data_IF_333994937142
#
_entry.id   IF_333994937142
#
_cell.length_a   1.000
_cell.length_b   1.000
_cell.length_c   1.000
_cell.angle_alpha   90.00
_cell.angle_beta   90.00
_cell.angle_gamma   90.00
#
_symmetry.space_group_name_H-M   'P 1'
#
loop_
_entity.id
_entity.type
_entity.pdbx_description
1 polymer ?
#
# COMPACT_ATOMS: atom_id res chain seq x y z
N UNK A 1 -16.23 21.78 -33.41
CA UNK A 1 -15.62 20.99 -31.98
C UNK A 1 -14.79 20.46 -32.03
N UNK A 2 -13.54 21.32 -31.48
CA UNK A 2 -11.68 21.08 -31.82
C UNK A 2 -11.08 20.83 -30.32
N UNK A 3 -11.71 19.32 -29.99
CA UNK A 3 -11.02 18.56 -29.29
C UNK A 3 -9.39 18.14 -29.08
N UNK A 4 -8.92 19.82 -28.92
CA UNK A 4 -7.64 19.87 -29.08
C UNK A 4 -7.08 19.66 -27.27
N UNK A 5 -7.16 18.69 -26.12
CA UNK A 5 -6.87 18.42 -25.38
C UNK A 5 -5.50 17.61 -25.46
N UNK A 6 -4.27 18.35 -26.06
CA UNK A 6 -3.00 18.01 -26.54
C UNK A 6 -2.62 17.95 -25.06
N UNK A 7 -2.29 17.07 -23.79
CA UNK A 7 -1.55 16.95 -22.90
C UNK A 7 -0.30 17.38 -23.31
N UNK A 8 -0.09 18.81 -22.40
CA UNK A 8 0.90 19.50 -22.47
C UNK A 8 2.51 18.29 -21.55
N UNK A 9 3.52 18.07 -22.36
CA UNK A 9 4.35 17.30 -21.88
C UNK A 9 4.37 17.72 -20.65
N UNK A 10 4.58 17.10 -19.23
CA UNK A 10 5.26 17.91 -17.96
C UNK A 10 6.60 17.58 -18.36
N UNK A 11 7.03 18.20 -17.80
CA UNK A 11 8.60 18.10 -18.00
C UNK A 11 9.07 17.75 -16.48
N UNK A 12 9.40 16.29 -16.26
CA UNK A 12 9.33 16.07 -14.94
C UNK A 12 11.08 15.93 -14.73
N UNK A 13 11.30 16.69 -13.85
CA UNK A 13 13.06 16.83 -13.17
C UNK A 13 13.47 15.56 -12.54
N UNK A 14 14.75 14.62 -12.81
CA UNK A 14 15.33 13.82 -12.36
C UNK A 14 15.69 14.62 -11.01
N UNK A 15 15.76 14.23 -9.57
CA UNK A 15 15.96 14.75 -8.53
C UNK A 15 16.68 13.71 -8.07
N UNK A 16 17.23 12.42 -8.39
CA UNK A 16 18.32 11.62 -7.90
C UNK A 16 19.39 11.89 -8.55
N UNK A 17 20.74 12.14 -7.29
CA UNK A 17 22.13 12.72 -7.72
C UNK A 17 23.09 11.46 -8.09
N UNK A 18 22.66 10.51 -6.87
CA UNK A 18 23.31 8.62 -7.04
C UNK A 18 22.74 8.19 -6.23
N UNK A 19 22.74 6.50 -6.91
CA UNK A 19 23.25 5.62 -5.39
C UNK A 19 24.45 5.68 -4.72
N UNK A 20 24.44 5.29 -3.64
CA UNK A 20 25.33 4.91 -2.35
C UNK A 20 25.25 4.20 -1.65
N UNK A 21 26.64 2.91 -1.51
CA UNK A 21 26.04 2.02 -0.61
C UNK A 21 26.96 3.23 0.85
N UNK A 22 26.31 3.33 2.22
CA UNK A 22 26.88 3.45 3.55
C UNK A 22 26.40 3.02 4.66
N UNK A 23 26.75 2.37 5.90
CA UNK A 23 26.54 1.86 6.86
C UNK A 23 25.09 2.68 7.42
N UNK A 24 24.20 1.92 7.37
CA UNK A 24 22.95 2.37 7.45
C UNK A 24 22.98 2.85 9.01
N UNK A 25 23.35 2.65 9.86
CA UNK A 25 23.82 3.54 11.44
C UNK A 25 23.99 4.93 10.60
N UNK A 26 24.93 5.17 9.81
CA UNK A 26 25.68 6.62 9.86
C UNK A 26 24.27 7.23 8.75
N UNK A 27 23.17 7.03 9.03
CA UNK A 27 21.83 7.95 8.63
C UNK A 27 21.19 8.55 9.34
N UNK A 28 20.78 9.76 9.08
CA UNK A 28 19.87 10.25 10.11
C UNK A 28 18.57 10.34 10.22
N UNK A 29 17.81 9.64 11.15
CA UNK A 29 16.13 9.59 10.78
C UNK A 29 15.95 11.31 10.81
N UNK A 30 14.49 11.58 9.99
CA UNK A 30 14.16 12.64 9.85
C UNK A 30 13.24 12.70 11.43
N UNK A 31 13.11 14.16 11.89
CA UNK A 31 12.72 14.11 13.12
C UNK A 31 10.81 14.09 13.04
N UNK A 32 10.78 14.71 11.60
CA UNK A 32 9.07 14.72 11.42
C UNK A 32 8.94 13.30 10.83
N UNK A 33 9.69 12.34 11.22
CA UNK A 33 8.82 10.80 10.65
C UNK A 33 7.70 10.47 11.68
N UNK A 34 6.31 10.50 11.21
CA UNK A 34 5.64 10.11 11.43
C UNK A 34 5.20 8.38 12.05
N UNK A 35 5.68 7.56 11.08
CA UNK A 35 5.40 6.20 10.87
C UNK A 35 6.12 5.33 12.35
N UNK A 36 4.77 4.65 12.49
CA UNK A 36 5.50 3.50 13.92
C UNK A 36 5.65 2.47 13.00
N UNK A 37 6.44 1.71 13.20
CA UNK A 37 6.37 0.06 13.13
C UNK A 37 6.45 -0.93 14.04
N UNK A 38 5.30 -1.26 13.63
CA UNK A 38 4.58 -2.85 14.70
C UNK A 38 5.73 -3.68 14.70
N UNK A 39 5.95 -4.92 15.92
CA UNK A 39 7.18 -5.70 15.69
C UNK A 39 6.83 -6.68 14.40
N UNK A 40 5.39 -6.96 14.52
CA UNK A 40 5.28 -7.94 12.86
C UNK A 40 5.77 -7.64 11.94
N UNK A 41 5.23 -6.21 11.60
CA UNK A 41 6.42 -5.89 10.30
C UNK A 41 7.49 -5.58 10.40
N UNK A 42 8.45 -5.86 11.51
CA UNK A 42 9.79 -5.30 11.58
C UNK A 42 9.95 -6.80 10.92
N UNK A 43 9.48 -8.01 11.91
CA UNK A 43 9.92 -9.21 11.90
C UNK A 43 9.59 -9.94 10.46
N UNK A 44 8.80 -9.73 9.69
CA UNK A 44 8.51 -9.82 8.66
C UNK A 44 9.72 -9.48 7.13
N UNK A 45 9.65 -8.36 7.64
CA UNK A 45 11.40 -7.57 6.79
C UNK A 45 12.51 -7.80 7.09
N UNK A 46 12.46 -8.42 8.26
CA UNK A 46 14.00 -8.78 9.11
C UNK A 46 13.69 -10.92 7.55
N UNK A 47 13.01 -11.28 8.27
CA UNK A 47 12.70 -12.51 7.56
C UNK A 47 12.67 -12.64 6.16
N UNK A 48 12.33 -11.24 5.21
CA UNK A 48 12.16 -10.88 4.02
C UNK A 48 14.31 -10.85 3.82
N UNK A 49 15.03 -9.86 4.83
CA UNK A 49 16.30 -9.95 4.19
C UNK A 49 16.95 -11.61 4.72
N UNK A 50 16.37 -12.07 5.79
CA UNK A 50 17.29 -13.23 5.76
C UNK A 50 17.17 -14.45 4.27
N UNK A 51 15.99 -14.38 3.94
CA UNK A 51 15.90 -15.00 2.56
C UNK A 51 16.34 -14.45 1.06
N UNK A 52 16.37 -13.15 0.74
CA UNK A 52 16.87 -12.93 -0.33
C UNK A 52 18.12 -11.90 -0.40
N UNK A 53 17.96 -10.92 0.87
CA UNK A 53 18.66 -9.71 1.09
C UNK A 53 18.19 -8.67 0.88
N UNK A 54 18.95 -7.20 0.48
CA UNK A 54 18.49 -6.25 0.35
C UNK A 54 18.29 -5.95 -0.88
N UNK A 55 17.13 -5.57 -1.53
CA UNK A 55 16.54 -5.32 -3.01
C UNK A 55 16.12 -4.53 -3.32
N UNK A 56 16.27 -3.58 -2.46
CA UNK A 56 15.66 -2.10 -2.79
C UNK A 56 16.72 -1.12 -2.17
N UNK A 57 16.30 0.13 -2.07
CA UNK A 57 17.59 1.81 -1.66
C UNK A 57 16.74 2.10 -0.45
N UNK A 58 17.00 2.73 0.46
CA UNK A 58 16.31 4.27 1.05
C UNK A 58 16.72 5.15 0.45
N UNK A 59 15.49 6.45 0.96
CA UNK A 59 15.59 7.52 -0.02
C UNK A 59 16.24 8.81 0.90
N UNK A 60 16.87 9.06 0.92
CA UNK A 60 18.27 10.50 1.83
C UNK A 60 18.20 11.71 1.14
N UNK A 61 18.48 12.86 1.24
CA UNK A 61 19.02 13.93 1.13
C UNK A 61 20.44 14.49 1.66
N UNK A 62 20.59 15.34 1.18
CA UNK A 62 21.93 16.10 1.87
C UNK A 62 21.12 17.14 2.60
N UNK A 63 21.02 17.00 3.83
CA UNK A 63 21.16 17.91 5.09
C UNK A 63 22.12 19.70 4.97
N UNK A 64 22.34 20.50 5.25
CA UNK A 64 22.59 21.90 5.87
C UNK A 64 24.00 21.54 6.06
N UNK A 65 24.17 20.37 6.64
CA UNK A 65 25.36 20.01 7.13
C UNK A 65 26.13 18.94 6.40
N UNK A 66 25.72 18.69 5.59
CA UNK A 66 26.19 17.58 4.34
C UNK A 66 26.13 15.97 5.01
N UNK A 67 25.02 16.13 6.02
CA UNK A 67 24.91 14.57 6.55
C UNK A 67 23.38 14.11 5.96
N UNK A 68 22.97 12.54 5.24
CA UNK A 68 22.26 12.22 5.06
C UNK A 68 21.63 12.06 5.75
N UNK A 69 19.76 12.58 5.71
CA UNK A 69 19.01 12.34 6.71
C UNK A 69 17.88 11.31 5.43
N UNK A 70 17.08 10.69 5.90
CA UNK A 70 16.12 9.76 5.64
C UNK A 70 14.42 10.39 5.54
N UNK A 71 14.84 10.40 3.63
CA UNK A 71 12.74 10.36 3.58
C UNK A 71 12.37 9.13 4.20
N UNK A 72 12.93 8.38 3.21
CA UNK A 72 12.23 7.20 3.08
C UNK A 72 13.20 5.82 3.94
N UNK A 73 12.51 4.57 4.54
CA UNK A 73 13.40 3.81 4.76
C UNK A 73 13.61 3.40 6.49
N UNK A 74 13.41 4.19 7.13
CA UNK A 74 13.67 4.58 8.78
C UNK A 74 13.93 3.01 9.45
N UNK A 75 12.95 2.21 9.01
CA UNK A 75 13.01 0.41 9.29
C UNK A 75 13.60 -0.11 8.85
N UNK A 76 14.20 0.09 7.68
CA UNK A 76 15.50 -0.30 6.97
C UNK A 76 16.55 -0.10 7.71
N UNK A 77 16.81 1.17 7.86
CA UNK A 77 17.99 1.48 8.92
C UNK A 77 18.10 1.13 10.16
N UNK A 78 17.04 0.81 10.77
CA UNK A 78 16.95 0.86 12.38
C UNK A 78 16.94 -1.10 12.11
N UNK A 79 17.00 -1.65 11.03
CA UNK A 79 16.76 -3.61 11.53
C UNK A 79 18.17 -3.61 10.91
N UNK A 80 19.16 -3.51 9.75
CA UNK A 80 20.32 -3.27 9.29
C UNK A 80 21.65 -2.37 9.85
N UNK A 81 21.41 -1.65 10.87
CA UNK A 81 22.74 -1.13 11.52
C UNK A 81 23.68 -1.22 11.24
N UNK A 82 25.02 -1.46 10.93
CA UNK A 82 26.29 -1.46 10.43
C UNK A 82 26.19 -2.26 9.58
N UNK A 83 25.12 -2.41 8.89
CA UNK A 83 25.42 -3.32 7.43
C UNK A 83 25.49 -1.91 6.41
N UNK A 84 25.95 -2.13 4.83
CA UNK A 84 26.39 -1.16 4.02
C UNK A 84 25.29 -1.51 2.92
N UNK A 85 23.70 -0.49 2.84
CA UNK A 85 23.05 -0.43 2.37
C UNK A 85 22.64 0.86 1.15
N UNK A 86 22.32 0.27 0.50
CA UNK A 86 22.05 1.01 -0.62
C UNK A 86 21.29 2.53 -0.41
N UNK A 87 21.22 3.56 -0.82
CA UNK A 87 20.96 4.61 -0.85
C UNK A 87 20.54 5.65 -1.92
N UNK A 88 19.65 5.62 -2.21
CA UNK A 88 19.44 6.90 -3.15
C UNK A 88 19.18 8.74 -2.27
N UNK A 89 20.41 9.15 -3.17
CA UNK A 89 20.63 10.56 -2.64
C UNK A 89 19.83 11.44 -3.79
N UNK A 90 18.79 12.20 -3.08
CA UNK A 90 18.21 13.44 -4.00
C UNK A 90 18.80 14.70 -3.53
N UNK A 91 18.79 15.68 -4.32
CA UNK A 91 18.72 17.10 -4.69
C UNK A 91 18.06 17.85 -3.95
N UNK A 92 16.92 17.13 -3.12
CA UNK A 92 16.06 18.00 -2.46
C UNK A 92 16.30 18.63 -1.46
N UNK A 93 15.98 20.06 -1.25
CA UNK A 93 15.73 20.87 -0.24
C UNK A 93 14.59 19.97 1.47
N UNK A 94 15.06 20.38 2.08
CA UNK A 94 14.41 20.12 3.57
C UNK A 94 12.56 20.09 3.39
N UNK A 95 12.11 21.13 2.55
CA UNK A 95 10.86 21.16 2.24
C UNK A 95 10.29 20.60 1.28
N UNK A 96 10.51 20.62 0.25
CA UNK A 96 10.50 19.24 -0.84
C UNK A 96 10.44 17.73 -0.01
N UNK A 97 11.61 17.29 0.71
CA UNK A 97 11.99 16.21 1.18
C UNK A 97 11.02 16.00 2.50
N UNK A 98 10.51 16.87 3.42
CA UNK A 98 8.97 17.31 3.98
C UNK A 98 7.56 16.70 3.29
N UNK A 99 7.61 17.67 2.25
CA UNK A 99 6.52 17.06 1.06
C UNK A 99 6.57 15.48 0.88
N UNK A 100 7.75 14.98 0.58
CA UNK A 100 7.56 13.55 -0.23
C UNK A 100 7.25 12.26 1.10
N UNK A 101 8.41 12.69 2.64
CA UNK A 101 8.29 12.54 3.79
C UNK A 101 6.22 11.98 4.04
N UNK A 102 5.78 13.38 3.62
CA UNK A 102 4.33 13.04 4.04
C UNK A 102 3.51 12.64 3.05
N UNK A 103 3.75 12.50 1.73
CA UNK A 103 2.68 11.85 0.50
C UNK A 103 3.26 10.75 0.19
N UNK A 104 4.36 10.10 0.34
CA UNK A 104 5.01 9.07 -0.68
C UNK A 104 3.90 8.02 -0.12
N UNK A 105 3.89 7.53 0.87
CA UNK A 105 3.38 6.05 1.67
C UNK A 105 1.69 6.30 1.34
N UNK A 106 1.48 7.85 1.39
CA UNK A 106 0.03 7.59 1.39
C UNK A 106 -0.30 7.91 -0.28
N UNK A 107 0.34 8.25 -1.01
CA UNK A 107 -0.05 7.97 -2.28
C UNK A 107 0.09 6.43 -2.82
N UNK A 108 0.68 5.73 -1.92
CA UNK A 108 1.11 3.79 -2.27
C UNK A 108 -0.18 3.99 -1.76
N UNK A 109 -0.87 3.71 -0.75
CA UNK A 109 -2.19 3.69 -0.23
C UNK A 109 -3.36 3.49 -0.92
N UNK A 110 -3.47 5.07 -1.81
CA UNK A 110 -4.87 4.39 -2.62
C UNK A 110 -4.46 3.77 -3.70
N UNK A 111 -3.55 2.76 -4.18
CA UNK A 111 -3.49 1.73 -5.08
C UNK A 111 -4.60 0.77 -4.06
N UNK A 112 -5.47 0.07 -5.08
CA UNK A 112 -6.71 -1.01 -4.46
C UNK A 112 -5.61 -2.17 -5.00
N UNK A 113 -6.31 -3.16 -4.32
CA UNK A 113 -5.91 -4.39 -4.88
C UNK A 113 -6.50 -5.33 -6.27
N UNK A 114 -5.91 -5.84 -6.86
CA UNK A 114 -6.34 -6.73 -7.55
C UNK A 114 -6.06 -8.47 -6.87
N UNK A 115 -7.40 -8.88 -6.25
CA UNK A 115 -7.09 -10.34 -5.44
C UNK A 115 -6.83 -11.44 -6.58
N UNK A 116 -7.64 -11.57 -7.71
CA UNK A 116 -7.40 -12.61 -8.36
C UNK A 116 -5.94 -12.48 -9.14
N UNK A 117 -4.97 -11.43 -9.10
CA UNK A 117 -4.05 -11.35 -9.44
C UNK A 117 -2.61 -11.40 -8.25
N UNK A 118 -2.94 -11.36 -7.01
CA UNK A 118 -2.82 -11.69 -5.64
C UNK A 118 -2.46 -12.93 -5.52
N UNK A 119 -3.57 -13.44 -5.69
CA UNK A 119 -3.91 -14.81 -5.62
C UNK A 119 -3.04 -16.03 -6.40
N UNK A 120 -3.33 -15.40 -7.86
CA UNK A 120 -1.90 -16.39 -8.50
C UNK A 120 -0.77 -16.31 -8.16
N UNK A 121 -0.20 -15.04 -7.89
CA UNK A 121 1.20 -14.32 -7.38
C UNK A 121 1.56 -15.66 -6.27
N UNK A 122 0.62 -15.61 -4.83
CA UNK A 122 0.82 -16.37 -4.14
C UNK A 122 1.00 -17.34 -4.00
N UNK A 123 0.10 -18.33 -4.86
CA UNK A 123 0.00 -20.02 -5.51
C UNK A 123 1.30 -20.39 -6.04
N UNK A 124 1.95 -19.43 -6.98
CA UNK A 124 3.29 -19.32 -7.29
C UNK A 124 4.63 -18.99 -6.49
N UNK A 125 4.21 -18.47 -5.02
CA UNK A 125 5.68 -19.02 -4.17
C UNK A 125 5.35 -19.77 -3.22
N UNK A 126 6.66 -20.31 -3.21
CA UNK A 126 6.89 -21.52 -2.34
C UNK A 126 7.01 -21.01 -0.84
N UNK A 127 6.51 -22.01 -0.17
CA UNK A 127 6.45 -21.93 0.81
C UNK A 127 8.15 -21.70 1.93
N UNK A 128 8.48 -20.78 2.81
CA UNK A 128 9.37 -20.05 3.37
C UNK A 128 9.99 -20.76 4.83
N UNK A 129 11.07 -21.70 4.86
CA UNK A 129 11.39 -21.75 6.60
C UNK A 129 11.62 -20.29 7.20
N UNK A 130 11.14 -19.46 6.92
CA UNK A 130 11.32 -18.32 7.82
C UNK A 130 9.82 -17.94 8.65
N UNK A 131 9.61 -18.53 9.77
CA UNK A 131 8.22 -18.40 10.40
C UNK A 131 7.48 -16.67 10.12
N UNK A 132 8.10 -15.53 10.52
CA UNK A 132 7.89 -14.63 10.11
C UNK A 132 7.10 -14.21 8.62
N UNK A 133 7.98 -14.28 7.92
CA UNK A 133 7.57 -14.24 6.62
C UNK A 133 6.65 -15.13 6.22
N UNK A 134 7.04 -16.16 6.51
CA UNK A 134 5.70 -17.35 6.46
C UNK A 134 4.35 -17.11 6.58
N UNK A 135 4.23 -16.25 7.83
CA UNK A 135 3.06 -15.75 8.94
C UNK A 135 2.75 -14.36 7.63
N UNK A 136 2.97 -13.43 7.19
CA UNK A 136 2.92 -12.62 6.45
C UNK A 136 2.28 -12.96 5.14
N UNK A 137 2.85 -14.26 4.32
CA UNK A 137 2.13 -14.88 3.24
C UNK A 137 0.95 -15.63 3.36
N UNK A 138 1.24 -16.39 4.66
CA UNK A 138 -0.84 -16.58 5.29
C UNK A 138 -1.46 -15.67 5.39
N UNK A 139 -1.18 -14.70 5.97
CA UNK A 139 -2.09 -13.59 6.44
C UNK A 139 -2.23 -13.14 5.18
N UNK A 140 -1.53 -12.66 4.17
CA UNK A 140 -2.03 -12.18 2.27
C UNK A 140 -2.49 -13.08 1.75
N UNK A 141 -2.35 -14.61 1.76
CA UNK A 141 -3.29 -15.40 1.02
C UNK A 141 -5.09 -15.81 1.73
N UNK A 142 -5.39 -15.76 3.36
CA UNK A 142 -6.24 -15.39 4.01
C UNK A 142 -6.94 -14.33 3.71
N UNK A 143 -6.43 -13.18 3.08
CA UNK A 143 -7.20 -11.89 3.31
C UNK A 143 -7.39 -11.88 1.74
N UNK A 144 -6.71 -12.26 0.56
CA UNK A 144 -7.01 -12.59 -0.27
C UNK A 144 -8.07 -13.38 -1.26
N UNK A 145 -7.96 -14.35 -0.19
CA UNK A 145 -9.62 -15.55 -0.22
C UNK A 145 -10.43 -15.48 0.51
N UNK A 146 -10.32 -14.56 1.56
CA UNK A 146 -11.58 -13.88 2.49
C UNK A 146 -12.51 -13.21 1.26
N UNK A 147 -13.69 -13.35 1.24
CA UNK A 147 -14.99 -12.35 0.44
C UNK A 147 -14.87 -11.55 1.37
N UNK A 148 -14.13 -10.01 1.14
CA UNK A 148 -14.41 -8.88 1.26
C UNK A 148 -15.59 -8.06 1.11
N UNK A 149 -16.80 -8.26 2.03
CA UNK A 149 -18.06 -7.39 2.24
C UNK A 149 -18.12 -5.90 1.94
N UNK A 150 -16.64 -5.30 2.05
CA UNK A 150 -16.55 -3.90 1.52
C UNK A 150 -16.29 -3.24 -0.12
N UNK A 151 -15.99 -4.69 -0.90
CA UNK A 151 -16.01 -4.45 -2.36
C UNK A 151 -17.15 -4.33 -2.87
N UNK A 152 -18.29 -3.56 -2.78
CA UNK A 152 -19.63 -3.30 -3.62
C UNK A 152 -18.85 -2.68 -4.51
N UNK A 153 -18.74 -2.96 -5.84
CA UNK A 153 -18.76 -2.65 -7.11
C UNK A 153 -20.70 -2.37 -7.25
N UNK A 154 -20.87 -0.83 -7.28
CA UNK A 154 -21.69 -0.31 -7.82
C UNK A 154 -21.95 -0.14 -9.37
N UNK A 155 -22.44 -0.47 -10.25
CA UNK A 155 -22.97 -0.95 -11.17
C UNK A 155 -23.37 0.50 -11.27
N UNK A 156 -22.94 1.67 -11.76
CA UNK A 156 -23.94 2.48 -11.89
C UNK A 156 -24.57 2.28 -13.41
N UNK A 157 -25.67 1.70 -13.16
CA UNK A 157 -26.40 1.39 -14.49
C UNK A 157 -27.22 2.97 -14.34
N UNK A 158 -26.77 3.75 -15.22
CA UNK A 158 -27.48 5.02 -15.47
C UNK A 158 -28.84 5.08 -14.60
N UNK A 159 -29.33 5.50 -14.06
CA UNK A 159 -30.74 5.54 -13.73
C UNK A 159 -31.77 5.61 -15.28
N UNK A 160 -32.54 5.02 -15.03
CA UNK A 160 -33.41 4.53 -16.25
C UNK A 160 -34.84 5.67 -16.03
N UNK A 161 -34.80 6.91 -15.93
CA UNK A 161 -35.93 7.71 -15.77
C UNK A 161 -36.92 7.52 -14.48
N UNK A 162 -37.11 8.51 -13.69
CA UNK A 162 -37.91 8.41 -12.35
C UNK A 162 -38.68 7.18 -12.16
N UNK A 163 -37.46 7.29 -10.41
CA UNK A 163 -38.51 6.28 -9.78
C UNK A 163 -37.66 6.90 -8.44
N UNK A 164 -38.26 7.22 -7.33
CA UNK A 164 -37.45 7.25 -6.03
C UNK A 164 -36.69 6.27 -5.64
N UNK A 165 -36.76 5.53 -6.12
CA UNK A 165 -35.88 4.13 -5.99
C UNK A 165 -34.51 3.91 -6.78
N UNK A 166 -33.70 3.37 -5.90
CA UNK A 166 -32.56 2.63 -6.73
C UNK A 166 -32.37 0.97 -5.87
N UNK A 167 -31.68 0.39 -7.00
CA UNK A 167 -31.54 -0.69 -6.44
C UNK A 167 -30.03 -1.48 -6.59
N UNK A 168 -29.75 -1.51 -5.43
CA UNK A 168 -27.96 -2.32 -4.82
C UNK A 168 -28.42 -3.39 -5.39
N UNK A 169 -27.33 -3.83 -6.22
CA UNK A 169 -26.82 -5.74 -6.10
C UNK A 169 -25.54 -5.91 -5.94
N UNK A 170 -25.38 -6.70 -4.69
CA UNK A 170 -24.72 -7.50 -4.16
C UNK A 170 -24.26 -8.77 -4.92
N UNK A 171 -23.23 -9.42 -5.67
CA UNK A 171 -22.81 -10.57 -5.69
C UNK A 171 -21.64 -11.24 -4.90
N UNK A 172 -22.04 -12.26 -4.53
CA UNK A 172 -21.62 -12.90 -3.68
C UNK A 172 -21.36 -14.45 -4.02
N UNK A 173 -20.30 -15.51 -3.61
CA UNK A 173 -20.20 -16.96 -3.56
C UNK A 173 -21.65 -17.52 -3.11
N UNK A 174 -22.21 -18.43 -3.88
CA UNK A 174 -23.88 -19.14 -3.32
C UNK A 174 -23.58 -19.70 -2.01
N UNK A 175 -22.44 -20.15 -1.61
CA UNK A 175 -22.29 -20.76 -0.04
C UNK A 175 -23.27 -19.41 1.18
N UNK A 176 -22.84 -18.10 0.88
CA UNK A 176 -22.42 -17.32 1.38
C UNK A 176 -23.79 -16.34 1.33
N UNK A 177 -24.32 -16.43 0.07
CA UNK A 177 -25.48 -15.39 0.53
C UNK A 177 -26.58 -15.88 1.55
N UNK A 178 -26.91 -16.72 1.88
CA UNK A 178 -27.88 -16.66 3.28
C UNK A 178 -27.32 -16.47 4.36
N UNK A 179 -26.02 -15.77 4.42
CA UNK A 179 -25.55 -15.27 5.61
C UNK A 179 -25.61 -14.12 5.45
N UNK A 180 -25.51 -13.47 4.08
CA UNK A 180 -25.71 -12.36 3.75
C UNK A 180 -26.72 -11.91 3.50
N UNK A 181 -27.87 -11.97 3.92
CA UNK A 181 -29.23 -11.91 2.92
C UNK A 181 -29.74 -12.25 4.68
N UNK A 182 -29.51 -12.82 5.97
CA UNK A 182 -29.75 -12.61 7.65
C UNK A 182 -29.56 -11.11 7.51
N UNK A 183 -27.80 -10.77 7.61
CA UNK A 183 -27.36 -9.44 7.98
C UNK A 183 -28.11 -8.23 7.38
N UNK A 184 -27.97 -8.43 6.15
CA UNK A 184 -29.19 -7.49 5.59
C UNK A 184 -30.52 -7.07 6.08
N UNK A 185 -31.01 -8.38 6.53
CA UNK A 185 -32.86 -7.94 6.89
C UNK A 185 -32.67 -7.54 8.12
N UNK A 186 -31.65 -7.59 8.97
CA UNK A 186 -31.34 -7.36 10.44
C UNK A 186 -31.26 -5.59 10.38
N UNK A 187 -30.42 -5.26 9.56
CA UNK A 187 -29.86 -3.96 9.15
C UNK A 187 -30.82 -2.99 8.76
N UNK A 188 -31.69 -3.36 7.68
CA UNK A 188 -32.90 -3.48 6.83
C UNK A 188 -34.39 -3.24 7.71
N UNK A 189 -34.30 -3.70 8.83
CA UNK A 189 -35.28 -4.14 9.97
C UNK A 189 -35.79 -2.35 10.66
N UNK A 190 -34.48 -1.49 10.36
CA UNK A 190 -34.78 -0.08 11.01
C UNK A 190 -34.94 0.91 9.61
N UNK A 191 -35.49 0.44 8.63
CA UNK A 191 -36.24 1.11 7.47
C UNK A 191 -36.96 0.33 6.69
N UNK A 192 -38.42 1.47 7.12
CA UNK A 192 -39.26 0.27 6.83
C UNK A 192 -39.80 0.48 5.07
N UNK A 193 -38.84 1.00 4.21
CA UNK A 193 -38.98 1.31 2.88
C UNK A 193 -38.33 0.76 1.93
N UNK A 194 -37.10 -0.18 2.92
CA UNK A 194 -35.84 -1.12 2.14
C UNK A 194 -37.07 -2.37 1.79
N UNK A 195 -36.66 -3.19 0.74
CA UNK A 195 -36.85 -4.51 0.39
C UNK A 195 -35.57 -5.07 -0.32
N UNK A 196 -35.43 -6.34 0.57
CA UNK A 196 -34.80 -7.22 -0.38
C UNK A 196 -35.06 -8.12 -1.71
N UNK A 197 -34.58 -8.28 -2.86
CA UNK A 197 -35.98 -8.76 -3.38
C UNK A 197 -34.85 -10.46 -4.10
#
# INVERSE_FOLDING_TARGET
MDDNNALVPIKIKDRIKELRRVPANSLLSHPDNWRVHPENQSNALQGLFDQIGIADAVLAYENDDKELMLIDGHLRKDLLGEEMIPVLITDLNEDEAKLILATHDPITELASQNDETLKRLLDNIEDTENVNLQRLLDDLKESAYEWNPNVFEVENTEPANIGLFGTITIKAPQNIIPDIREKLEDTLKEYDELTIV
#
